data_IF_236520279020
#
_entry.id   IF_236520279020
#
_cell.length_a   1.000
_cell.length_b   1.000
_cell.length_c   1.000
_cell.angle_alpha   90.00
_cell.angle_beta   90.00
_cell.angle_gamma   90.00
#
_symmetry.space_group_name_H-M   'P 1'
#
loop_
_entity.id
_entity.type
_entity.pdbx_description
1 polymer ?
#
# COMPACT_ATOMS: atom_id res chain seq x y z
N UNK A 1 8.67 2.10 -19.65
CA UNK A 1 8.55 0.90 -20.70
C UNK A 1 7.51 1.72 -22.20
N UNK A 2 8.48 0.95 -23.35
CA UNK A 2 8.10 1.90 -24.65
C UNK A 2 6.94 0.79 -25.38
N UNK A 3 6.99 -0.93 -25.21
CA UNK A 3 6.33 -1.81 -25.90
C UNK A 3 5.35 -2.39 -24.81
N UNK A 4 4.10 -2.29 -25.48
CA UNK A 4 2.87 -2.86 -24.31
C UNK A 4 2.48 -3.80 -24.48
N UNK A 5 1.71 -4.26 -23.84
CA UNK A 5 0.72 -5.29 -24.56
C UNK A 5 -0.66 -4.94 -24.93
N UNK A 6 -1.32 -5.02 -25.61
CA UNK A 6 -3.36 -4.98 -25.81
C UNK A 6 -3.68 -5.87 -25.43
N UNK A 7 -5.02 -5.63 -24.95
CA UNK A 7 -6.11 -6.23 -24.55
C UNK A 7 -6.05 -7.99 -25.20
N UNK A 8 -6.06 -7.94 -26.72
CA UNK A 8 -6.24 -8.86 -27.41
C UNK A 8 -4.40 -9.91 -27.70
N UNK A 9 -3.56 -9.47 -26.75
CA UNK A 9 -2.01 -9.88 -26.56
C UNK A 9 -0.99 -9.44 -27.15
N UNK A 10 -1.13 -8.46 -28.15
CA UNK A 10 -0.51 -8.23 -29.07
C UNK A 10 0.69 -7.34 -28.65
N UNK A 11 1.67 -6.88 -29.19
CA UNK A 11 2.80 -6.44 -28.49
C UNK A 11 3.22 -4.85 -29.42
N UNK A 12 2.80 -4.25 -29.01
CA UNK A 12 2.82 -2.36 -29.16
C UNK A 12 3.47 -1.68 -28.99
N UNK A 13 4.22 -0.89 -29.67
CA UNK A 13 5.56 0.03 -29.82
C UNK A 13 3.98 1.42 -28.88
N UNK A 14 4.77 2.14 -28.14
CA UNK A 14 4.49 3.72 -27.58
C UNK A 14 3.44 4.51 -28.51
N UNK A 15 4.16 4.39 -29.52
CA UNK A 15 4.05 5.31 -30.82
C UNK A 15 2.83 4.88 -31.36
N UNK A 16 2.15 3.72 -31.72
CA UNK A 16 1.41 3.12 -32.29
C UNK A 16 -0.11 3.06 -31.14
N UNK A 17 -0.49 3.72 -29.88
CA UNK A 17 -1.10 3.32 -29.12
C UNK A 17 -2.34 4.26 -29.54
N UNK A 18 -3.58 4.18 -28.69
CA UNK A 18 -5.02 4.79 -29.40
C UNK A 18 -5.09 5.37 -27.63
N UNK A 19 -5.45 6.58 -27.68
CA UNK A 19 -5.84 7.07 -26.38
C UNK A 19 -7.40 6.79 -25.96
N UNK A 20 -8.07 5.77 -25.68
CA UNK A 20 -9.10 4.83 -24.84
C UNK A 20 -8.94 3.66 -24.76
N UNK A 21 -7.48 3.27 -25.05
CA UNK A 21 -7.10 1.82 -24.89
C UNK A 21 -6.71 1.55 -23.87
N UNK A 22 -6.89 0.05 -23.05
CA UNK A 22 -5.91 -0.34 -22.00
C UNK A 22 -4.82 -0.84 -22.26
N UNK A 23 -3.75 -1.29 -21.68
CA UNK A 23 -2.45 -1.44 -22.16
C UNK A 23 -1.97 -2.33 -20.90
N UNK A 24 -1.12 -3.43 -20.87
CA UNK A 24 -0.29 -4.40 -20.24
C UNK A 24 0.85 -4.56 -20.50
N UNK A 25 1.52 -4.42 -19.35
CA UNK A 25 3.19 -4.68 -19.29
C UNK A 25 3.16 -6.14 -20.20
N UNK A 26 4.26 -6.41 -20.99
CA UNK A 26 4.38 -7.56 -21.71
C UNK A 26 5.25 -8.69 -20.14
N UNK A 27 6.01 -8.31 -19.49
CA UNK A 27 6.70 -8.93 -18.68
C UNK A 27 5.65 -9.21 -17.18
N UNK A 28 4.95 -8.49 -16.85
CA UNK A 28 4.22 -9.14 -15.67
C UNK A 28 2.76 -9.08 -16.00
N UNK A 29 2.60 -8.45 -17.27
CA UNK A 29 0.60 -8.54 -16.97
C UNK A 29 0.30 -7.49 -16.65
N UNK A 30 0.30 -6.84 -15.81
CA UNK A 30 -0.44 -6.29 -15.14
C UNK A 30 -0.77 -4.72 -16.03
N UNK A 31 -1.95 -4.08 -15.71
CA UNK A 31 -2.03 -2.86 -16.15
C UNK A 31 -1.15 -1.79 -15.96
N UNK A 32 -0.46 -0.79 -17.30
CA UNK A 32 0.03 0.21 -17.15
C UNK A 32 -0.56 1.68 -18.01
N UNK A 33 -0.38 2.92 -16.73
CA UNK A 33 -0.64 4.15 -17.14
C UNK A 33 0.19 4.87 -18.28
N UNK A 34 -0.64 5.24 -19.67
CA UNK A 34 0.26 6.12 -20.38
C UNK A 34 0.86 7.72 -20.18
N UNK A 35 2.36 7.64 -20.12
CA UNK A 35 2.99 9.03 -19.34
C UNK A 35 3.70 9.93 -20.49
N UNK A 36 3.49 11.18 -20.88
CA UNK A 36 3.82 11.93 -21.63
C UNK A 36 5.13 12.86 -20.88
N UNK A 37 6.14 12.51 -21.25
CA UNK A 37 7.28 13.30 -20.97
C UNK A 37 7.81 14.84 -21.49
N UNK A 38 8.44 16.03 -20.80
CA UNK A 38 8.04 16.96 -21.20
C UNK A 38 8.42 17.44 -22.51
N UNK A 39 9.29 16.68 -23.09
CA UNK A 39 9.67 16.60 -24.78
C UNK A 39 8.98 16.00 -25.78
N UNK A 40 7.71 15.32 -24.71
CA UNK A 40 6.36 14.64 -26.03
C UNK A 40 7.01 13.17 -25.95
N UNK A 41 7.19 12.70 -25.50
CA UNK A 41 7.89 11.43 -25.79
C UNK A 41 7.31 10.38 -24.88
N UNK A 42 6.49 9.86 -25.65
CA UNK A 42 4.94 8.60 -24.74
C UNK A 42 5.59 7.34 -24.23
N UNK A 43 5.39 7.33 -23.22
CA UNK A 43 5.84 5.98 -22.62
C UNK A 43 5.09 5.21 -21.21
N UNK A 44 5.37 4.28 -20.95
CA UNK A 44 4.14 3.95 -19.84
C UNK A 44 4.63 3.21 -18.69
N UNK A 45 4.18 3.32 -17.62
CA UNK A 45 4.67 2.87 -16.24
C UNK A 45 3.78 2.21 -15.50
N UNK A 46 3.86 1.24 -14.79
CA UNK A 46 2.95 0.56 -13.76
C UNK A 46 2.55 1.56 -13.49
N UNK A 47 0.61 1.25 -12.79
CA UNK A 47 0.07 1.86 -12.01
C UNK A 47 0.22 1.80 -10.99
N UNK A 48 1.09 2.73 -10.01
CA UNK A 48 1.41 2.54 -8.71
C UNK A 48 -0.08 2.01 -8.08
N UNK A 49 -0.06 0.42 -7.50
CA UNK A 49 -0.86 -0.06 -7.14
C UNK A 49 -1.41 0.97 -5.61
N UNK A 50 -2.16 1.38 -5.45
CA UNK A 50 -2.83 2.16 -4.07
C UNK A 50 -3.23 0.57 -3.13
N UNK A 51 -2.28 0.07 -3.13
CA UNK A 51 -2.05 -1.33 -2.00
C UNK A 51 -1.77 -0.18 -0.56
N UNK A 52 -2.90 0.14 -0.63
CA UNK A 52 -2.86 -0.25 1.20
C UNK A 52 -3.12 -1.62 0.80
N UNK A 53 -2.09 -1.82 1.72
CA UNK A 53 -1.95 -3.99 1.41
C UNK A 53 -3.20 -3.35 3.08
N UNK A 54 -4.10 -4.76 2.55
CA UNK A 54 -5.46 -4.58 3.08
C UNK A 54 -4.58 -5.37 3.88
N UNK A 55 -4.73 -5.39 5.56
CA UNK A 55 -4.14 -5.49 6.80
C UNK A 55 -4.42 -7.54 6.90
N UNK A 56 -3.15 -7.67 6.92
CA UNK A 56 -3.05 -9.29 6.93
C UNK A 56 -3.87 -9.86 7.82
N UNK A 57 -4.31 -11.07 7.84
CA UNK A 57 -4.92 -11.70 9.05
C UNK A 57 -4.58 -11.99 10.33
N UNK A 58 -2.75 -12.13 9.68
CA UNK A 58 -1.93 -12.43 10.55
C UNK A 58 -1.69 -10.92 11.47
N UNK A 59 -1.39 -10.25 11.02
CA UNK A 59 -0.94 -8.61 11.21
C UNK A 59 -2.11 -8.72 12.55
N UNK A 60 -3.59 -8.98 12.17
CA UNK A 60 -4.10 -8.28 12.92
C UNK A 60 -4.54 -9.35 13.80
N UNK A 61 -4.17 -10.50 14.19
CA UNK A 61 -3.69 -11.28 15.10
C UNK A 61 -2.76 -11.14 15.82
N UNK A 62 -1.71 -11.14 15.42
CA UNK A 62 -0.41 -10.59 15.85
C UNK A 62 -0.72 -9.57 16.77
N UNK A 63 -1.60 -8.33 16.70
CA UNK A 63 -2.27 -7.38 17.51
C UNK A 63 -3.12 -7.65 18.84
N UNK A 64 -3.89 -8.12 18.25
CA UNK A 64 -4.54 -9.18 19.52
C UNK A 64 -3.66 -9.68 20.41
N UNK A 65 -3.18 -10.80 19.99
CA UNK A 65 -1.88 -11.26 20.68
C UNK A 65 -1.17 -10.09 21.41
N UNK A 66 -0.52 -9.37 20.78
CA UNK A 66 0.00 -8.36 21.56
C UNK A 66 -0.38 -7.20 22.77
N UNK A 67 -1.94 -6.95 22.85
CA UNK A 67 -2.06 -6.57 23.25
C UNK A 67 -2.64 -6.99 24.59
N UNK A 68 -3.14 -8.66 24.39
CA UNK A 68 -3.33 -9.49 25.31
C UNK A 68 -2.89 -9.44 26.52
N UNK A 69 -1.29 -9.67 25.92
CA UNK A 69 -0.04 -9.61 26.52
C UNK A 69 0.66 -8.82 27.43
N UNK A 70 0.60 -7.39 26.82
CA UNK A 70 0.67 -6.22 27.16
C UNK A 70 -0.47 -5.55 28.44
N UNK A 71 -1.77 -6.47 28.14
CA UNK A 71 -2.79 -6.25 29.56
C UNK A 71 -2.17 -7.38 30.65
N UNK A 72 -2.24 -8.42 30.06
CA UNK A 72 -1.33 -9.22 31.55
C UNK A 72 -0.21 -9.15 32.15
N UNK A 73 0.79 -8.08 31.66
CA UNK A 73 1.51 -7.45 32.20
C UNK A 73 1.50 -6.26 33.21
N UNK A 74 0.02 -5.80 33.25
CA UNK A 74 -0.65 -5.24 34.22
C UNK A 74 0.07 -3.66 33.44
N UNK A 75 -0.09 -3.39 31.80
CA UNK A 75 0.20 -2.56 31.45
C UNK A 75 -1.34 -1.79 30.77
N UNK A 76 -1.65 -1.05 30.64
CA UNK A 76 -2.64 -0.08 30.38
C UNK A 76 -2.66 -0.26 28.48
N UNK A 77 -3.12 -0.63 28.09
CA UNK A 77 -3.00 -0.95 26.34
C UNK A 77 -4.42 -0.85 25.72
N UNK A 78 -4.44 -0.09 24.51
CA UNK A 78 -5.56 0.33 23.50
C UNK A 78 -5.11 0.13 22.17
N UNK A 79 -6.00 -0.52 21.69
CA UNK A 79 -5.94 -1.25 19.65
C UNK A 79 -6.36 -0.19 19.14
N UNK A 80 -5.58 0.30 18.15
CA UNK A 80 -5.92 1.08 17.25
C UNK A 80 -6.43 2.55 17.66
N UNK A 81 -5.93 3.23 18.77
CA UNK A 81 -6.93 4.17 19.56
C UNK A 81 -6.49 6.02 18.21
N UNK A 82 -7.28 6.80 18.31
CA UNK A 82 -6.82 7.85 17.45
C UNK A 82 -6.27 8.81 18.79
N UNK A 83 -4.31 9.00 18.14
CA UNK A 83 -3.88 9.92 19.09
C UNK A 83 -3.87 11.17 17.87
N UNK A 84 -4.58 12.24 19.12
CA UNK A 84 -4.45 13.66 18.18
C UNK A 84 -3.23 14.21 17.70
N UNK A 85 -2.41 14.06 18.90
CA UNK A 85 -1.10 14.80 19.00
C UNK A 85 -0.07 14.48 18.04
N UNK A 86 -0.28 13.09 16.99
CA UNK A 86 0.28 13.04 16.16
C UNK A 86 -0.42 13.02 14.80
N UNK A 87 -1.59 13.44 14.70
CA UNK A 87 -3.42 13.13 13.88
C UNK A 87 -3.01 11.34 13.11
N UNK A 88 -2.73 10.54 13.70
CA UNK A 88 -2.38 8.97 13.85
C UNK A 88 -3.29 8.11 14.61
N UNK A 89 -3.76 6.53 13.75
CA UNK A 89 -3.91 5.72 14.56
C UNK A 89 -2.81 4.57 14.73
N UNK A 90 -2.42 4.29 15.58
CA UNK A 90 -1.43 3.39 16.12
C UNK A 90 -1.85 2.29 15.78
N UNK A 91 -0.98 0.99 15.99
CA UNK A 91 -1.50 -0.30 15.82
C UNK A 91 -2.07 -0.44 17.58
N UNK A 92 -1.39 -0.03 18.61
CA UNK A 92 -1.29 -0.16 20.04
C UNK A 92 -0.85 0.84 20.54
N UNK A 93 -1.60 1.81 21.59
CA UNK A 93 -1.01 2.46 22.53
C UNK A 93 -0.44 1.74 23.78
N UNK A 94 0.28 2.17 24.44
CA UNK A 94 0.31 1.75 25.45
C UNK A 94 0.54 3.30 26.55
N UNK A 95 -0.29 3.10 28.09
CA UNK A 95 -0.02 4.28 28.70
C UNK A 95 0.51 3.29 30.12
N UNK A 96 1.81 4.01 30.15
CA UNK A 96 2.30 3.88 31.84
C UNK A 96 2.94 5.46 32.58
N UNK A 97 1.95 5.35 33.85
CA UNK A 97 1.94 6.89 34.54
C UNK A 97 1.88 8.01 33.34
N UNK A 98 2.57 8.57 33.12
CA UNK A 98 2.88 10.18 32.24
C UNK A 98 3.15 9.54 31.03
N UNK A 99 3.98 8.81 30.30
CA UNK A 99 4.08 8.30 29.14
C UNK A 99 3.34 7.21 28.47
N UNK A 100 3.18 7.61 27.15
CA UNK A 100 2.43 7.07 25.99
C UNK A 100 3.16 6.55 25.13
N UNK A 101 3.34 5.27 25.00
CA UNK A 101 4.17 4.50 23.43
C UNK A 101 3.17 4.29 22.49
N UNK A 102 3.33 4.79 21.06
CA UNK A 102 2.74 4.05 20.26
C UNK A 102 3.33 2.83 19.40
N UNK A 103 2.83 1.96 19.11
CA UNK A 103 3.30 0.44 18.99
C UNK A 103 3.05 -0.04 17.45
N UNK A 104 3.72 0.10 16.45
CA UNK A 104 3.59 -0.76 15.01
C UNK A 104 3.60 -2.36 15.22
N UNK A 105 2.79 -2.97 14.56
CA UNK A 105 3.48 -4.23 14.85
C UNK A 105 3.63 -4.93 12.87
N UNK A 106 4.81 -5.59 12.87
CA UNK A 106 5.29 -5.74 11.77
C UNK A 106 5.14 -6.83 11.19
N UNK A 107 4.17 -7.58 10.38
CA UNK A 107 4.25 -9.21 10.05
C UNK A 107 5.04 -9.92 8.74
#
# INVERSE_FOLDING_TARGET
MNIVRTKTGELIHATQIKEDEVYFCPECGEEVTKKVSRNGVVFFSHIPKKHRQEETIAHQEGKHLLLESLKSHGFHAELEPYVSSIEQIPDIVVTEGERAWCIEYQS
#
